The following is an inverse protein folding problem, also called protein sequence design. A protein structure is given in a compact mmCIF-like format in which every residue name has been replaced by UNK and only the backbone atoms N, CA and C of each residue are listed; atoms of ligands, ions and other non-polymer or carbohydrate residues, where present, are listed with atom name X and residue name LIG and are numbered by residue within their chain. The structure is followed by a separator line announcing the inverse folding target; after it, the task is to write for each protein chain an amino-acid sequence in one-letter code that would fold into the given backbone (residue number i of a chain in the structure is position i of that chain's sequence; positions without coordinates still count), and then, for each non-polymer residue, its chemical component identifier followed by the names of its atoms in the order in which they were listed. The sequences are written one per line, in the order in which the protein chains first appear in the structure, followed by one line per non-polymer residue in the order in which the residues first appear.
data_IF_194024577820
#
_entry.id   IF_194024577820
#
_cell.length_a   1.000
_cell.length_b   1.000
_cell.length_c   1.000
_cell.angle_alpha   90.00
_cell.angle_beta   90.00
_cell.angle_gamma   90.00
#
_symmetry.space_group_name_H-M   'P 1'
#
loop_
_entity.id
_entity.type
_entity.pdbx_description
1 polymer ?
#
# COMPACT_ATOMS: atom_id res chain seq x y z
N UNK A 1 8.50 -25.61 8.24
CA UNK A 1 6.95 -24.63 8.53
C UNK A 1 6.35 -24.53 7.02
N UNK A 2 4.89 -24.77 6.91
CA UNK A 2 4.21 -24.68 6.10
C UNK A 2 3.17 -23.47 6.15
N UNK A 3 2.35 -23.18 5.21
CA UNK A 3 1.73 -21.64 5.26
C UNK A 3 0.48 -21.97 6.29
N UNK A 4 -0.08 -22.89 7.41
CA UNK A 4 -0.28 -22.39 7.85
C UNK A 4 0.10 -22.38 9.17
N UNK A 5 1.48 -22.92 9.44
CA UNK A 5 2.03 -22.73 10.31
C UNK A 5 2.90 -21.10 10.23
N UNK A 6 2.64 -20.85 9.34
CA UNK A 6 3.56 -19.29 9.14
C UNK A 6 2.29 -18.61 9.16
N UNK A 7 0.89 -18.64 8.67
CA UNK A 7 -0.11 -18.12 9.12
C UNK A 7 -0.57 -17.64 10.37
N UNK A 8 -0.22 -19.01 10.97
CA UNK A 8 -0.34 -19.11 12.78
C UNK A 8 0.83 -18.27 13.35
N UNK A 9 1.70 -18.59 13.16
CA UNK A 9 2.90 -17.98 14.12
C UNK A 9 2.90 -16.00 13.42
N UNK A 10 2.48 -15.65 12.42
CA UNK A 10 2.36 -14.41 12.10
C UNK A 10 0.97 -13.92 12.88
N UNK A 11 -0.22 -14.61 13.26
CA UNK A 11 -1.31 -14.21 13.51
C UNK A 11 -0.93 -14.05 15.60
N UNK A 12 -0.04 -14.49 15.95
CA UNK A 12 0.44 -14.41 17.34
C UNK A 12 1.22 -13.02 17.40
N UNK A 13 1.55 -12.15 16.54
CA UNK A 13 2.06 -10.89 16.51
C UNK A 13 1.08 -9.88 16.01
N UNK A 14 0.94 -8.85 16.91
CA UNK A 14 0.60 -7.88 16.55
C UNK A 14 0.72 -6.74 15.62
N UNK A 15 2.16 -6.40 15.70
CA UNK A 15 3.10 -5.49 14.37
C UNK A 15 3.20 -5.99 13.10
N UNK A 16 2.78 -7.28 12.94
CA UNK A 16 3.03 -7.76 11.13
C UNK A 16 1.42 -8.28 10.85
N UNK A 17 1.78 -8.63 9.76
CA UNK A 17 0.50 -9.15 8.84
C UNK A 17 1.11 -10.48 7.76
N UNK A 18 -0.35 -10.95 7.49
CA UNK A 18 0.04 -12.17 6.15
C UNK A 18 -0.76 -10.82 4.73
N UNK A 19 -0.56 -9.72 4.98
CA UNK A 19 -1.26 -8.90 3.58
C UNK A 19 -0.56 -7.53 3.38
N UNK A 20 -0.55 -7.02 2.62
CA UNK A 20 0.45 -5.60 2.17
C UNK A 20 -1.04 -5.44 1.60
N UNK A 21 -0.82 -3.68 1.95
CA UNK A 21 -1.46 -2.73 1.67
C UNK A 21 -1.01 -2.13 0.91
N UNK A 22 -1.82 -1.74 -0.72
CA UNK A 22 -1.96 -0.54 -1.69
C UNK A 22 -2.70 0.14 -1.01
N UNK A 23 -2.54 1.69 -0.60
CA UNK A 23 -3.62 3.29 -0.90
C UNK A 23 -3.42 3.15 -1.69
N UNK A 24 -4.94 4.20 -2.22
CA UNK A 24 -5.00 4.53 -3.11
C UNK A 24 -5.08 6.26 -3.09
N UNK A 25 -4.97 7.17 -3.56
CA UNK A 25 -5.32 8.19 -3.60
C UNK A 25 -6.83 9.12 -4.39
N UNK A 26 -7.40 9.92 -3.30
CA UNK A 26 -8.77 10.48 -3.47
C UNK A 26 -8.45 11.04 -5.10
N UNK A 27 -8.73 9.77 -6.17
CA UNK A 27 -8.85 10.17 -7.28
C UNK A 27 -10.60 10.50 -7.55
N UNK A 28 -11.19 11.21 -7.89
CA UNK A 28 -12.15 11.14 -8.73
C UNK A 28 -12.32 9.89 -9.83
N UNK A 29 -12.47 8.38 -9.56
CA UNK A 29 -12.53 7.06 -10.33
C UNK A 29 -11.32 6.34 -10.05
N UNK A 30 -10.22 7.19 -9.40
CA UNK A 30 -9.43 6.30 -9.86
C UNK A 30 -9.23 4.93 -9.51
N UNK A 31 -9.80 4.69 -8.36
CA UNK A 31 -9.89 3.26 -7.42
C UNK A 31 -10.82 2.21 -8.27
N UNK A 32 -11.81 3.02 -9.27
CA UNK A 32 -12.70 2.14 -10.03
C UNK A 32 -11.94 2.12 -11.36
N UNK A 33 -11.29 2.67 -11.74
CA UNK A 33 -10.15 2.17 -13.23
C UNK A 33 -9.67 1.12 -12.81
N UNK A 34 -9.02 0.97 -11.34
CA UNK A 34 -7.80 0.07 -10.98
C UNK A 34 -8.53 -1.28 -10.75
N UNK A 35 -9.56 -1.38 -10.53
CA UNK A 35 -10.77 -2.27 -10.45
C UNK A 35 -11.47 -2.90 -11.66
N UNK A 36 -11.74 -1.66 -12.30
CA UNK A 36 -12.21 -2.49 -13.92
C UNK A 36 -11.05 -2.71 -14.58
N UNK A 37 -9.92 -2.43 -14.72
CA UNK A 37 -8.58 -2.97 -15.34
C UNK A 37 -7.75 -4.16 -14.69
N UNK A 38 -8.37 -4.40 -13.55
CA UNK A 38 -7.87 -5.25 -12.81
C UNK A 38 -6.50 -5.26 -12.60
N UNK A 39 -5.87 -3.57 -12.43
CA UNK A 39 -4.07 -3.61 -12.51
C UNK A 39 -3.74 -2.37 -11.70
N UNK A 40 -2.67 -2.44 -11.20
CA UNK A 40 -1.54 -1.70 -10.19
C UNK A 40 -0.99 -1.02 -11.14
N UNK A 41 -0.53 0.06 -11.40
CA UNK A 41 0.62 1.04 -12.14
C UNK A 41 1.49 1.50 -10.89
N UNK A 42 2.72 0.97 -11.20
CA UNK A 42 3.76 1.37 -10.30
C UNK A 42 4.47 2.76 -10.74
N UNK A 43 4.54 3.38 -9.58
CA UNK A 43 5.25 4.68 -9.54
C UNK A 43 6.86 4.76 -9.95
N UNK A 44 7.20 5.92 -10.60
CA UNK A 44 8.04 6.18 -10.99
C UNK A 44 9.08 7.54 -10.77
N UNK A 45 10.13 7.70 -10.26
CA UNK A 45 11.14 8.69 -10.01
C UNK A 45 10.81 10.01 -9.75
N UNK A 46 9.89 10.25 -10.98
CA UNK A 46 9.34 11.33 -11.59
C UNK A 46 7.53 11.38 -10.49
N UNK A 47 7.33 10.32 -10.40
CA UNK A 47 5.45 10.84 -9.82
C UNK A 47 5.71 9.80 -8.66
N UNK A 48 6.92 9.36 -7.84
CA UNK A 48 7.31 9.08 -6.36
C UNK A 48 8.92 8.67 -6.21
N UNK A 49 8.26 8.35 -5.40
CA UNK A 49 10.34 7.90 -4.37
C UNK A 49 10.98 6.67 -5.35
N UNK A 50 10.68 5.99 -6.14
CA UNK A 50 11.59 5.25 -6.71
C UNK A 50 12.82 5.25 -7.26
N UNK A 51 14.01 4.68 -7.19
CA UNK A 51 15.04 4.62 -7.63
C UNK A 51 15.22 4.17 -8.83
N UNK A 52 15.72 4.41 -9.99
CA UNK A 52 16.30 3.54 -10.95
C UNK A 52 15.08 3.98 -12.13
N UNK A 53 15.63 3.33 -13.17
CA UNK A 53 14.45 3.68 -14.59
C UNK A 53 13.02 2.31 -14.42
N UNK A 54 12.97 2.04 -13.44
CA UNK A 54 11.97 0.98 -13.51
C UNK A 54 10.97 1.60 -11.95
N UNK A 55 9.41 1.29 -12.93
CA UNK A 55 8.27 1.62 -12.07
C UNK A 55 8.48 0.61 -10.72
N UNK A 56 7.69 1.05 -9.88
CA UNK A 56 7.27 0.02 -8.93
C UNK A 56 6.13 0.53 -8.03
N UNK A 57 5.30 -0.89 -8.10
CA UNK A 57 3.88 -0.79 -7.21
C UNK A 57 3.98 -0.79 -6.21
N UNK A 58 4.22 0.03 -5.06
CA UNK A 58 4.38 0.48 -3.18
C UNK A 58 2.99 -0.50 -2.88
N UNK A 59 3.48 -1.18 -1.75
CA UNK A 59 2.59 -1.86 -0.85
C UNK A 59 3.57 -1.41 1.06
N UNK A 60 2.35 -1.18 1.77
CA UNK A 60 2.84 -1.33 3.36
C UNK A 60 2.40 -2.36 3.93
N UNK A 61 3.73 -3.07 4.65
CA UNK A 61 3.24 -3.88 5.65
C UNK A 61 3.00 -3.72 6.91
N UNK A 62 1.34 -3.68 7.18
CA UNK A 62 0.56 -2.58 8.50
C UNK A 62 -0.29 -3.79 8.57
N UNK A 63 -0.58 -3.74 10.25
CA UNK A 63 -1.60 -3.86 10.68
C UNK A 63 -2.74 -2.95 10.79
N UNK A 64 -3.97 -3.45 10.92
CA UNK A 64 -5.18 -2.06 9.80
C UNK A 64 -5.15 -1.38 11.28
N UNK A 65 -5.00 -1.91 12.10
CA UNK A 65 -5.04 -0.86 13.32
C UNK A 65 -3.99 0.38 13.40
N UNK A 66 -3.05 -0.26 13.11
CA UNK A 66 -1.85 0.95 12.70
C UNK A 66 -1.66 1.61 11.60
N UNK A 67 -2.45 1.19 10.33
CA UNK A 67 -2.96 1.81 9.47
C UNK A 67 -3.61 2.58 9.59
N UNK A 68 -4.79 3.09 10.61
CA UNK A 68 -5.98 4.08 10.54
C UNK A 68 -5.17 5.05 11.93
N UNK A 69 -4.48 4.69 12.40
CA UNK A 69 -3.76 5.66 13.49
C UNK A 69 -2.67 6.44 12.29
N UNK A 70 -2.20 6.02 11.48
CA UNK A 70 -1.11 6.80 10.41
C UNK A 70 -2.13 7.89 9.88
N UNK A 71 -3.32 7.69 9.53
CA UNK A 71 -4.62 8.01 8.40
C UNK A 71 -5.31 9.16 9.11
N UNK A 72 -5.22 9.05 11.02
CA UNK A 72 -5.73 9.50 11.53
C UNK A 72 -4.55 11.03 11.97
N UNK A 73 -3.56 10.58 12.24
CA UNK A 73 -2.39 11.45 12.64
C UNK A 73 -2.43 12.30 11.08
N UNK A 74 -2.39 11.79 10.05
CA UNK A 74 -2.22 13.11 8.99
C UNK A 74 -3.52 13.65 9.26
N UNK A 75 -5.10 13.59 9.31
CA UNK A 75 -6.10 14.13 9.33
C UNK A 75 -5.54 15.42 10.19
N UNK A 76 -5.18 14.86 11.30
CA UNK A 76 -5.09 16.00 12.41
C UNK A 76 -4.14 16.83 12.20
N UNK A 77 -3.22 16.34 11.43
CA UNK A 77 -2.17 17.41 10.58
C UNK A 77 -2.49 18.56 9.65
N UNK A 78 -3.62 18.18 9.03
CA UNK A 78 -4.40 18.85 8.18
C UNK A 78 -5.30 19.87 8.88
N UNK A 79 -5.78 19.24 9.99
CA UNK A 79 -6.92 20.42 10.80
C UNK A 79 -5.91 21.50 11.11
N UNK A 80 -4.70 21.78 11.39
CA UNK A 80 -3.60 22.08 11.81
C UNK A 80 -3.09 23.06 11.12
N UNK A 81 -2.35 22.49 9.64
CA UNK A 81 -1.93 22.80 8.71
C UNK A 81 -2.16 22.76 7.03
N UNK A 82 -3.46 23.49 6.85
CA UNK A 82 -4.08 22.83 5.21
C UNK A 82 -3.21 23.04 4.31
N UNK A 83 -2.01 23.38 4.09
CA UNK A 83 -0.93 23.35 3.10
C UNK A 83 -0.24 22.13 2.75
N UNK A 84 -0.40 21.16 3.60
CA UNK A 84 0.63 19.99 3.62
C UNK A 84 -0.47 18.79 2.77
N UNK A 85 0.50 18.39 1.91
CA UNK A 85 0.16 17.44 0.80
C UNK A 85 -0.26 16.08 1.53
N UNK A 86 -1.28 15.84 0.83
CA UNK A 86 -2.14 14.65 1.26
C UNK A 86 -0.97 13.02 1.47
N UNK A 87 -0.68 12.98 1.90
CA UNK A 87 -0.09 10.90 1.78
C UNK A 87 -1.29 10.02 2.08
N UNK A 88 -1.86 9.67 3.06
CA UNK A 88 -2.60 8.99 3.29
C UNK A 88 -3.61 8.99 3.44
N UNK A 89 -4.65 8.59 2.39
CA UNK A 89 -6.08 8.30 2.46
C UNK A 89 -6.64 7.23 2.85
N UNK A 90 -7.59 6.79 3.80
CA UNK A 90 -8.26 5.67 4.32
C UNK A 90 -8.76 4.46 3.02
N UNK A 91 -8.44 4.76 1.63
CA UNK A 91 -8.91 4.03 0.97
C UNK A 91 -7.76 2.91 -0.03
N UNK A 92 -7.61 1.66 0.32
CA UNK A 92 -7.00 0.99 -0.52
C UNK A 92 -6.81 -0.32 -1.19
N UNK A 93 -6.25 -1.36 -1.07
CA UNK A 93 -6.55 -2.69 -1.63
C UNK A 93 -5.07 -3.39 -0.98
N UNK A 94 -6.26 -4.83 -0.54
CA UNK A 94 -5.60 -5.59 0.82
C UNK A 94 -5.03 -6.70 0.15
N UNK A 95 -3.68 -7.23 -0.20
CA UNK A 95 -3.30 -8.48 -0.83
C UNK A 95 -2.39 -9.37 -0.29
N UNK A 96 -2.82 -10.45 -0.19
CA UNK A 96 -1.57 -11.39 0.60
C UNK A 96 -0.39 -11.58 0.26
N UNK A 97 0.05 -11.19 1.45
CA UNK A 97 1.89 -11.34 0.86
C UNK A 97 2.58 -12.25 -0.39
N UNK A 98 1.88 -13.87 -0.35
CA UNK A 98 2.18 -15.14 -0.83
C UNK A 98 1.75 -14.34 -2.31
N UNK A 99 0.88 -13.82 -2.48
CA UNK A 99 -0.01 -13.60 -3.50
C UNK A 99 1.34 -12.45 -4.28
N UNK A 100 1.73 -11.85 -3.47
CA UNK A 100 2.49 -10.24 -4.19
C UNK A 100 3.89 -10.84 -4.31
N UNK A 101 4.29 -12.02 -3.50
CA UNK A 101 6.02 -12.35 -3.62
C UNK A 101 5.67 -13.27 -4.93
N UNK A 102 4.61 -14.32 -5.09
CA UNK A 102 4.39 -14.81 -6.87
C UNK A 102 4.55 -13.77 -7.95
N UNK A 103 3.81 -13.30 -7.59
CA UNK A 103 3.94 -11.76 -9.14
C UNK A 103 5.39 -10.69 -8.65
N UNK A 104 6.36 -11.71 -7.98
CA UNK A 104 7.46 -10.96 -8.23
C UNK A 104 7.81 -9.60 -6.95
N UNK A 105 6.79 -9.54 -6.35
CA UNK A 105 6.81 -8.56 -5.54
C UNK A 105 8.19 -9.00 -4.07
N UNK A 106 8.40 -8.22 -3.24
CA UNK A 106 10.04 -8.09 -2.64
C UNK A 106 9.93 -7.19 -1.43
N UNK A 107 10.31 -7.31 -0.56
CA UNK A 107 10.64 -5.88 0.80
C UNK A 107 11.67 -4.96 -0.09
N UNK A 108 11.64 -3.83 0.32
CA UNK A 108 12.09 -2.63 0.20
C UNK A 108 13.55 -3.13 0.59
N UNK A 109 14.82 -2.64 0.24
CA UNK A 109 15.83 -1.84 1.33
C UNK A 109 16.27 -0.94 1.56
N UNK A 110 16.19 -0.48 2.98
CA UNK A 110 16.56 0.28 3.32
C UNK A 110 17.84 0.86 3.68
N UNK A 111 18.55 2.05 2.77
CA UNK A 111 19.77 2.25 3.13
C UNK A 111 20.04 3.67 2.39
N UNK A 112 21.15 4.17 2.26
CA UNK A 112 21.26 5.41 1.79
C UNK A 112 21.47 5.09 0.21
N UNK A 113 20.37 5.69 -0.55
CA UNK A 113 20.59 5.28 -1.93
C UNK A 113 21.98 5.39 -2.92
N UNK A 114 22.93 5.89 -2.67
CA UNK A 114 24.67 5.98 -2.78
C UNK A 114 25.00 4.56 -2.34
N UNK A 115 25.08 4.26 -1.27
CA UNK A 115 25.27 3.12 -0.71
C UNK A 115 24.87 1.98 -1.30
N UNK A 116 23.75 1.98 -1.49
CA UNK A 116 22.60 0.79 -1.93
C UNK A 116 23.30 0.33 -3.52
N UNK A 117 23.07 1.33 -4.13
CA UNK A 117 23.78 1.27 -5.84
C UNK A 117 25.29 0.24 -5.92
N UNK A 118 25.83 0.58 -4.62
CA UNK A 118 27.53 -0.23 -4.68
C UNK A 118 27.06 -1.48 -5.19
N UNK A 119 26.04 -2.14 -4.23
CA UNK A 119 25.80 -3.29 -4.06
C UNK A 119 24.63 -4.01 -5.29
N UNK A 120 23.61 -3.18 -5.04
CA UNK A 120 22.64 -3.65 -6.25
C UNK A 120 22.62 -3.88 -7.56
N UNK A 121 22.79 -4.59 -8.19
CA UNK A 121 22.21 -4.48 -9.78
C UNK A 121 21.46 -3.28 -10.14
N UNK A 122 21.84 -2.65 -10.84
CA UNK A 122 21.07 -1.15 -11.61
C UNK A 122 18.97 -1.53 -11.94
N UNK A 123 19.55 -2.86 -12.40
CA UNK A 123 17.72 -3.55 -12.89
C UNK A 123 17.10 -3.75 -11.33
N UNK A 124 17.32 -3.87 -10.08
CA UNK A 124 16.88 -4.37 -9.01
C UNK A 124 16.83 -2.39 -7.75
N UNK A 125 17.47 -1.42 -8.57
CA UNK A 125 17.03 -0.27 -7.88
C UNK A 125 15.61 -0.11 -7.52
N UNK A 126 14.64 -0.20 -8.22
CA UNK A 126 13.65 -0.21 -7.46
C UNK A 126 12.91 -0.99 -6.32
N UNK A 127 14.07 -1.61 -5.57
CA UNK A 127 14.18 -1.79 -4.40
C UNK A 127 14.31 -0.52 -3.60
N UNK A 128 14.94 0.03 -3.63
CA UNK A 128 15.85 0.91 -3.12
C UNK A 128 14.84 2.06 -2.19
N UNK A 129 14.80 2.17 -0.55
CA UNK A 129 14.31 3.26 -0.03
C UNK A 129 15.29 3.96 0.59
N UNK A 130 15.23 5.11 0.08
CA UNK A 130 16.08 6.10 1.10
C UNK A 130 16.06 6.48 2.07
N UNK A 131 17.06 5.82 3.26
CA UNK A 131 17.36 5.96 4.93
C UNK A 131 18.64 7.17 5.14
N UNK A 132 17.92 7.80 5.82
CA UNK A 132 19.63 8.39 6.44
C UNK A 132 18.88 9.25 7.70
N UNK A 133 19.63 9.09 8.86
CA UNK A 133 19.12 8.81 10.49
C UNK A 133 20.91 9.91 10.55
N UNK A 134 21.75 10.07 9.41
CA UNK A 134 22.83 10.75 10.15
C UNK A 134 22.47 12.33 10.16
N UNK A 135 21.38 12.92 9.50
CA UNK A 135 21.25 14.32 9.45
C UNK A 135 20.13 14.82 10.31
N UNK A 136 20.32 15.55 11.70
CA UNK A 136 19.18 15.46 12.89
C UNK A 136 18.62 16.74 12.37
N UNK A 137 18.83 17.65 11.25
CA UNK A 137 17.92 18.71 10.45
C UNK A 137 17.08 17.95 9.60
N UNK A 138 17.55 16.90 9.33
CA UNK A 138 16.98 16.01 7.78
C UNK A 138 16.88 14.52 7.81
N UNK A 139 16.14 14.56 8.48
CA UNK A 139 15.74 13.22 9.04
C UNK A 139 15.13 12.16 8.00
N UNK A 140 15.57 11.18 7.28
CA UNK A 140 14.80 10.06 6.22
C UNK A 140 14.50 8.88 6.32
N UNK A 141 13.07 8.35 6.88
CA UNK A 141 12.83 7.38 7.56
C UNK A 141 11.44 6.96 7.24
N UNK A 142 11.32 6.12 6.50
CA UNK A 142 10.45 4.79 6.23
C UNK A 142 9.92 4.12 6.26
N UNK A 143 10.82 3.12 7.28
CA UNK A 143 11.37 2.09 7.88
C UNK A 143 9.62 1.05 8.42
N UNK A 144 9.00 2.37 8.95
CA UNK A 144 7.75 2.21 9.62
C UNK A 144 6.62 1.83 8.76
N UNK A 145 7.13 1.99 7.76
CA UNK A 145 6.21 0.93 6.64
C UNK A 145 6.10 -0.03 5.98
N UNK A 146 7.25 -0.27 6.35
CA UNK A 146 7.91 -1.89 5.96
C UNK A 146 7.11 -2.39 4.66
N UNK A 147 8.08 -1.47 3.84
CA UNK A 147 7.18 -1.67 2.30
C UNK A 147 7.61 -2.37 1.48
N UNK A 148 6.88 -2.90 0.31
CA UNK A 148 7.20 -4.13 -0.41
C UNK A 148 6.68 -3.47 -1.38
N UNK A 149 7.66 -4.10 -2.77
CA UNK A 149 7.56 -3.49 -4.28
C UNK A 149 7.16 -4.99 -5.36
N UNK A 150 6.69 -4.29 -5.73
CA UNK A 150 6.23 -5.41 -7.34
C UNK A 150 6.72 -4.39 -8.51
N UNK A 151 7.31 -4.91 -9.61
CA UNK A 151 8.17 -3.67 -10.42
C UNK A 151 7.15 -3.62 -11.57
N UNK A 152 7.17 -2.54 -12.08
CA UNK A 152 6.31 -1.94 -13.23
C UNK A 152 5.05 -2.43 -12.49
N UNK A 153 4.35 -3.11 -13.00
CA UNK A 153 2.82 -3.25 -12.54
C UNK A 153 2.50 -4.52 -11.84
N UNK A 154 0.95 -4.52 -11.29
CA UNK A 154 0.59 -5.82 -11.10
C UNK A 154 -0.84 -5.92 -11.50
N UNK A 155 -0.71 -7.16 -12.05
CA UNK A 155 -2.22 -7.75 -12.53
C UNK A 155 -2.71 -8.47 -11.55
N UNK A 156 -4.15 -8.57 -11.19
CA UNK A 156 -4.79 -9.34 -10.14
C UNK A 156 -6.10 -9.51 -10.69
N UNK A 157 -7.14 -10.42 -9.97
CA UNK A 157 -8.52 -10.91 -9.84
C UNK A 157 -9.22 -9.94 -8.70
N UNK A 158 -10.48 -9.80 -8.85
CA UNK A 158 -11.34 -9.28 -8.25
C UNK A 158 -11.29 -10.09 -6.61
N UNK A 159 -11.21 -11.55 -6.78
CA UNK A 159 -11.10 -12.51 -5.77
C UNK A 159 -9.73 -12.10 -4.81
N UNK A 160 -8.82 -12.04 -5.50
CA UNK A 160 -7.63 -11.46 -5.22
C UNK A 160 -7.24 -10.57 -4.04
N UNK A 161 -8.19 -9.70 -4.05
CA UNK A 161 -7.97 -8.55 -3.16
C UNK A 161 -9.00 -7.90 -1.96
N UNK A 162 -9.03 -7.62 -1.18
CA UNK A 162 -9.99 -7.11 0.23
C UNK A 162 -9.68 -5.27 -0.22
N UNK A 163 -10.78 -4.72 -0.69
CA UNK A 163 -11.20 -3.34 -0.28
C UNK A 163 -11.20 -2.64 1.32
N UNK A 164 -10.19 -1.86 1.12
CA UNK A 164 -9.93 -1.03 2.11
C UNK A 164 -10.95 0.35 2.01
N UNK A 165 -11.97 0.80 2.62
CA UNK A 165 -12.55 1.97 2.26
C UNK A 165 -12.65 2.97 4.25
N UNK A 166 -12.49 4.35 3.94
CA UNK A 166 -12.35 5.46 5.00
C UNK A 166 -13.58 5.59 5.98
N UNK A 167 -14.97 5.07 5.56
CA UNK A 167 -15.97 5.16 6.44
C UNK A 167 -17.27 4.41 5.48
N UNK A 168 -18.45 4.45 6.39
CA UNK A 168 -19.65 3.94 5.43
C UNK A 168 -20.14 4.34 4.20
N UNK A 169 -19.85 5.89 4.50
CA UNK A 169 -20.17 6.65 3.41
C UNK A 169 -19.36 6.45 2.09
N UNK A 170 -18.02 6.25 2.40
CA UNK A 170 -16.92 6.05 1.39
C UNK A 170 -17.60 4.49 0.82
N UNK A 171 -17.86 3.57 1.86
CA UNK A 171 -18.40 1.97 1.75
C UNK A 171 -19.50 2.38 0.26
N UNK A 172 -20.99 3.00 0.78
CA UNK A 172 -21.48 3.16 -0.16
C UNK A 172 -21.53 3.30 -1.61
N UNK A 173 -20.65 4.71 -1.48
CA UNK A 173 -20.16 5.15 -2.86
C UNK A 173 -19.62 4.28 -4.14
N UNK A 174 -18.12 3.41 -3.15
CA UNK A 174 -17.56 2.99 -3.97
C UNK A 174 -18.00 2.05 -4.88
N UNK A 175 -19.48 1.32 -3.92
CA UNK A 175 -20.51 0.23 -4.56
C UNK A 175 -21.23 0.59 -5.43
N UNK A 176 -21.86 1.94 -5.55
CA UNK A 176 -22.57 2.15 -6.34
C UNK A 176 -21.49 2.72 -7.76
N UNK A 177 -20.55 3.48 -7.46
CA UNK A 177 -19.68 3.94 -8.50
C UNK A 177 -19.38 2.48 -9.07
N UNK A 178 -19.21 1.35 -8.45
CA UNK A 178 -18.59 0.08 -9.15
C UNK A 178 -19.59 -0.53 -9.66
N UNK A 179 -21.02 -0.23 -9.54
CA UNK A 179 -22.17 -0.86 -10.25
C UNK A 179 -22.61 -0.35 -11.26
N UNK A 180 -21.99 0.96 -11.56
CA UNK A 180 -22.18 1.54 -12.67
C UNK A 180 -21.59 1.44 -13.81
N UNK A 181 -20.47 0.77 -12.95
CA UNK A 181 -19.08 0.28 -13.79
C UNK A 181 -19.25 -1.22 -14.38
N UNK A 182 -20.33 -1.81 -13.96
CA UNK A 182 -20.24 -3.65 -13.86
C UNK A 182 -19.94 -4.21 -12.97
N UNK A 183 -19.04 -3.83 -12.37
CA UNK A 183 -18.47 -4.06 -11.43
C UNK A 183 -19.40 -4.91 -10.23
N UNK A 184 -19.64 -6.28 -9.60
CA UNK A 184 -20.75 -6.65 -8.41
C UNK A 184 -19.09 -6.76 -7.82
N UNK A 185 -18.87 -5.44 -6.47
CA UNK A 185 -17.88 -5.46 -5.33
C UNK A 185 -18.21 -6.48 -4.34
N UNK A 186 -19.60 -6.93 -4.16
CA UNK A 186 -19.90 -7.54 -3.11
C UNK A 186 -19.70 -8.62 -3.32
N UNK A 187 -19.93 -9.56 -4.41
CA UNK A 187 -19.47 -11.01 -4.92
C UNK A 187 -18.12 -11.45 -5.38
N UNK A 188 -17.30 -10.03 -6.18
CA UNK A 188 -16.23 -10.17 -6.66
C UNK A 188 -14.97 -10.17 -5.79
N UNK A 189 -15.24 -9.73 -4.88
CA UNK A 189 -13.61 -8.88 -3.94
C UNK A 189 -13.69 -10.14 -2.57
N UNK A 190 -12.85 -10.61 -2.25
CA UNK A 190 -12.52 -11.19 -1.12
C UNK A 190 -13.18 -10.37 0.14
N UNK A 191 -12.93 -9.50 0.40
CA UNK A 191 -13.49 -8.80 1.58
C UNK A 191 -13.96 -7.37 1.32
N UNK A 192 -14.89 -6.53 1.68
CA UNK A 192 -14.55 -5.02 2.25
C UNK A 192 -14.36 -4.20 3.48
N UNK A 193 -13.36 -3.89 4.18
CA UNK A 193 -12.92 -3.57 5.27
C UNK A 193 -13.58 -1.91 5.52
N UNK A 194 -14.23 -1.82 6.71
CA UNK A 194 -14.73 -0.35 6.71
C UNK A 194 -13.69 0.15 7.98
N UNK A 195 -12.70 1.08 7.60
CA UNK A 195 -11.53 1.59 8.47
C UNK A 195 -12.38 2.63 9.40
N UNK A 196 -13.92 2.94 9.67
CA UNK A 196 -13.80 3.62 10.94
C UNK A 196 -14.50 2.55 11.32
N UNK A 197 -14.69 1.57 11.66
CA UNK A 197 -15.18 0.50 12.46
C UNK A 197 -14.18 0.10 13.29
N UNK A 198 -13.12 0.17 12.66
CA UNK A 198 -11.37 -0.19 13.30
C UNK A 198 -11.00 0.96 14.88
N UNK A 199 -11.83 2.15 14.54
CA UNK A 199 -11.33 3.33 15.54
C UNK A 199 -12.48 4.04 16.11
N UNK A 200 -13.54 3.76 15.74
CA UNK A 200 -14.73 4.02 16.31
C UNK A 200 -15.65 3.45 17.32
#
# INVERSE_FOLDING_TARGET
MDLKEWEKRIAERNDITTHLIHLTKPYENGEIKILKEKKLIGSSTESGFVVGDKKAVCFQESPLYSLTQNIYFEQKLREEEKSKKIRYVGCGLLFKKTFVYKNQGRPVIYDKTEEAKKYLPKDQWWKIVNLNLGDENKIIDWSHEREWRVPDELEFELSDVSIIVPSSGGFKKIIEDCKNEGIDLINDVRTIINLADLFY
#
